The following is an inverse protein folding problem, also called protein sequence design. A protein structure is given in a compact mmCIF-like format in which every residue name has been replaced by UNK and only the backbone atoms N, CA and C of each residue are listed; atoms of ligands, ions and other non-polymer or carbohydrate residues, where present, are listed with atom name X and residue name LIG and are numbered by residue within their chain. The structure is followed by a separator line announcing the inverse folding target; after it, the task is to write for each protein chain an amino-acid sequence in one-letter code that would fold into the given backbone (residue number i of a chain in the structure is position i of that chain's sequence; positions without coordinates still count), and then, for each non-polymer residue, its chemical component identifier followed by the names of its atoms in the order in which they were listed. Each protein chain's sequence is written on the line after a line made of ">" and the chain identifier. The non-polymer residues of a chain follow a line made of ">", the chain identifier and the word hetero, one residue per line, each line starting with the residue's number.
data_IF_897731505921
#
_entry.id   IF_897731505921
#
_cell.length_a   1.000
_cell.length_b   1.000
_cell.length_c   1.000
_cell.angle_alpha   90.00
_cell.angle_beta   90.00
_cell.angle_gamma   90.00
#
_symmetry.space_group_name_H-M   'P 1'
#
loop_
_entity.id
_entity.type
_entity.pdbx_description
1 polymer ?
#
# COMPACT_ATOMS: atom_id res chain seq x y z
N UNK A 1 -13.56 31.94 -71.34
CA UNK A 1 -14.31 32.25 -69.51
C UNK A 1 -13.94 30.97 -68.41
N UNK A 2 -13.21 29.77 -69.18
CA UNK A 2 -13.59 28.21 -68.14
C UNK A 2 -12.11 28.61 -67.41
N UNK A 3 -10.82 29.57 -67.22
CA UNK A 3 -9.73 29.49 -66.51
C UNK A 3 -10.57 30.29 -64.85
N UNK A 4 -10.74 31.30 -65.00
CA UNK A 4 -11.34 32.00 -63.88
C UNK A 4 -12.39 30.80 -63.45
N UNK A 5 -13.06 30.54 -63.66
CA UNK A 5 -13.91 29.40 -62.70
C UNK A 5 -13.05 28.49 -62.04
N UNK A 6 -12.48 27.84 -62.85
CA UNK A 6 -11.48 27.01 -62.04
C UNK A 6 -10.65 27.22 -60.80
N UNK A 7 -9.74 28.27 -61.17
CA UNK A 7 -9.28 29.19 -60.43
C UNK A 7 -9.62 29.61 -59.07
N UNK A 8 -11.47 29.76 -59.28
CA UNK A 8 -12.54 30.40 -58.09
C UNK A 8 -12.57 29.14 -56.95
N UNK A 9 -12.55 28.13 -57.73
CA UNK A 9 -12.81 26.69 -57.15
C UNK A 9 -11.78 26.20 -56.34
N UNK A 10 -10.38 26.48 -56.44
CA UNK A 10 -9.07 25.65 -56.32
C UNK A 10 -9.22 27.22 -54.74
N UNK A 11 -9.19 28.42 -54.84
CA UNK A 11 -9.96 28.97 -54.02
C UNK A 11 -10.65 28.58 -52.91
N UNK A 12 -12.09 28.20 -53.19
CA UNK A 12 -12.77 27.90 -52.26
C UNK A 12 -12.79 26.70 -51.66
N UNK A 13 -11.98 26.02 -52.71
CA UNK A 13 -10.85 24.70 -51.67
C UNK A 13 -10.14 24.64 -50.65
N UNK A 14 -9.65 25.45 -50.98
CA UNK A 14 -8.21 26.04 -50.20
C UNK A 14 -9.39 26.74 -48.19
N UNK A 15 -9.70 27.54 -48.87
CA UNK A 15 -10.42 28.38 -48.05
C UNK A 15 -11.50 27.27 -46.66
N UNK A 16 -12.14 26.15 -47.35
CA UNK A 16 -12.96 24.82 -46.62
C UNK A 16 -11.77 24.46 -45.93
N UNK A 17 -10.41 23.96 -46.77
CA UNK A 17 -9.27 23.20 -46.16
C UNK A 17 -9.02 24.01 -44.55
N UNK A 18 -8.58 25.35 -44.93
CA UNK A 18 -8.19 26.36 -43.56
C UNK A 18 -9.50 26.19 -43.11
N UNK A 19 -10.46 26.56 -42.89
CA UNK A 19 -11.72 26.08 -41.90
C UNK A 19 -11.77 25.02 -41.28
N UNK A 20 -11.65 23.77 -41.68
CA UNK A 20 -11.55 22.69 -40.72
C UNK A 20 -10.08 22.26 -40.38
N UNK A 21 -9.06 22.94 -40.84
CA UNK A 21 -7.91 23.32 -39.86
C UNK A 21 -7.84 23.89 -38.63
N UNK A 22 -8.74 25.24 -38.81
CA UNK A 22 -8.75 26.02 -37.56
C UNK A 22 -10.38 25.73 -36.51
N UNK A 23 -10.91 24.26 -36.85
CA UNK A 23 -12.25 24.44 -36.26
C UNK A 23 -11.54 22.92 -35.52
N UNK A 24 -10.59 21.97 -36.28
CA UNK A 24 -9.65 21.09 -35.57
C UNK A 24 -8.69 21.78 -34.70
N UNK A 25 -7.71 22.73 -34.95
CA UNK A 25 -6.98 23.32 -34.08
C UNK A 25 -7.61 24.10 -32.48
N UNK A 26 -9.12 24.74 -32.99
CA UNK A 26 -9.89 25.16 -31.88
C UNK A 26 -10.18 24.35 -30.91
N UNK A 27 -10.58 22.69 -31.47
CA UNK A 27 -10.93 21.77 -30.79
C UNK A 27 -9.64 20.83 -29.87
N UNK A 28 -8.47 20.95 -30.58
CA UNK A 28 -7.52 20.87 -29.94
C UNK A 28 -7.04 21.70 -28.43
N UNK A 29 -6.94 23.31 -28.67
CA UNK A 29 -6.47 24.20 -27.71
C UNK A 29 -7.70 24.26 -26.57
N UNK A 30 -8.98 23.58 -26.60
CA UNK A 30 -9.89 23.66 -25.70
C UNK A 30 -9.65 22.50 -25.02
N UNK A 31 -9.28 21.30 -25.73
CA UNK A 31 -8.84 19.91 -24.84
C UNK A 31 -7.72 20.27 -23.79
N UNK A 32 -6.40 20.61 -24.59
CA UNK A 32 -5.29 21.70 -24.11
C UNK A 32 -5.66 21.61 -22.45
N UNK A 33 -6.66 22.91 -22.42
CA UNK A 33 -6.59 23.53 -21.80
C UNK A 33 -7.50 23.11 -20.39
N UNK A 34 -8.46 22.35 -21.14
CA UNK A 34 -9.47 21.75 -19.79
C UNK A 34 -8.49 19.98 -19.45
N UNK A 35 -7.45 19.45 -19.85
CA UNK A 35 -6.71 18.95 -19.23
C UNK A 35 -5.28 19.77 -18.44
N UNK A 36 -5.16 21.12 -18.65
CA UNK A 36 -4.34 21.76 -17.60
C UNK A 36 -4.98 22.16 -16.54
N UNK A 37 -6.47 22.45 -16.82
CA UNK A 37 -7.16 22.61 -15.32
C UNK A 37 -7.66 21.51 -14.78
N UNK A 38 -7.67 20.74 -15.48
CA UNK A 38 -7.85 19.28 -14.58
C UNK A 38 -6.69 19.25 -13.75
N UNK A 39 -5.04 19.19 -15.03
CA UNK A 39 -4.02 19.00 -13.37
C UNK A 39 -3.59 19.77 -12.39
N UNK A 40 -4.21 21.29 -12.85
CA UNK A 40 -3.98 22.15 -11.40
C UNK A 40 -5.19 21.64 -10.73
N UNK A 41 -6.91 21.35 -10.57
CA UNK A 41 -7.57 20.57 -10.03
C UNK A 41 -6.72 19.66 -9.10
N UNK A 42 -5.92 18.68 -9.94
CA UNK A 42 -5.81 17.55 -9.35
C UNK A 42 -4.35 17.87 -8.24
N UNK A 43 -3.41 19.04 -8.35
CA UNK A 43 -2.51 19.63 -7.80
C UNK A 43 -2.92 20.19 -6.75
N UNK A 44 -3.95 20.64 -6.50
CA UNK A 44 -4.59 21.63 -5.32
C UNK A 44 -5.31 21.02 -4.81
N UNK A 45 -5.96 19.77 -4.98
CA UNK A 45 -5.95 18.10 -3.97
C UNK A 45 -4.78 17.87 -3.39
N UNK A 46 -3.98 17.46 -3.83
CA UNK A 46 -3.03 17.32 -3.28
C UNK A 46 -2.70 17.77 -2.04
N UNK A 47 -2.00 18.81 -2.74
CA UNK A 47 -1.65 20.15 -1.51
C UNK A 47 -2.29 19.89 -0.48
N UNK A 48 -3.58 20.03 -0.66
CA UNK A 48 -4.77 20.35 0.11
C UNK A 48 -4.71 19.00 1.75
N UNK A 49 -4.41 17.86 0.67
CA UNK A 49 -3.98 16.28 1.69
C UNK A 49 -2.59 16.58 2.00
N UNK A 50 -1.30 17.04 1.52
CA UNK A 50 -0.91 17.23 2.20
C UNK A 50 -0.46 17.85 3.75
N UNK A 51 -1.02 18.90 3.62
CA UNK A 51 -1.85 20.14 4.64
C UNK A 51 -2.67 19.42 5.78
N UNK A 52 -3.64 18.12 5.44
CA UNK A 52 -4.31 17.73 6.27
C UNK A 52 -2.94 16.80 7.09
N UNK A 53 -2.26 15.85 6.13
CA UNK A 53 -1.57 15.10 6.91
C UNK A 53 -0.31 15.58 7.81
N UNK A 54 -0.06 16.89 7.54
CA UNK A 54 0.88 17.69 8.65
C UNK A 54 0.13 18.36 9.44
N UNK A 55 -0.70 18.78 9.65
CA UNK A 55 -1.87 19.06 10.59
C UNK A 55 -2.04 18.31 11.48
N UNK A 56 -2.34 17.16 11.38
CA UNK A 56 -2.91 15.24 11.95
C UNK A 56 -1.16 15.24 12.67
N UNK A 57 -0.61 15.28 11.84
CA UNK A 57 1.02 15.14 12.79
C UNK A 57 1.45 16.18 13.51
N UNK A 58 0.95 17.32 13.70
CA UNK A 58 1.34 18.15 14.24
C UNK A 58 0.80 18.20 15.47
N UNK A 59 -0.81 17.73 15.31
CA UNK A 59 -1.89 17.50 16.53
C UNK A 59 -1.46 16.30 17.39
N UNK A 60 -0.59 15.23 16.75
CA UNK A 60 -0.44 14.01 17.25
C UNK A 60 1.02 14.66 18.50
N UNK A 61 2.01 15.43 17.86
CA UNK A 61 3.26 15.50 18.12
C UNK A 61 2.65 16.79 19.64
N UNK A 62 1.79 17.52 20.05
CA UNK A 62 1.72 18.23 20.70
C UNK A 62 1.01 16.91 22.22
N UNK A 63 0.47 16.14 21.80
CA UNK A 63 0.42 15.43 23.08
C UNK A 63 1.10 14.09 23.57
N UNK A 64 2.67 14.05 22.85
CA UNK A 64 3.69 13.07 22.56
C UNK A 64 5.25 13.77 23.26
N UNK A 65 5.36 15.00 23.10
CA UNK A 65 6.39 15.81 23.36
C UNK A 65 6.52 16.34 24.85
N UNK A 66 5.87 15.72 25.66
CA UNK A 66 5.98 15.94 27.57
C UNK A 66 7.52 15.44 28.59
N UNK A 67 7.76 14.57 27.56
CA UNK A 67 8.47 13.14 28.57
C UNK A 67 10.05 12.83 27.99
N UNK A 68 10.31 13.00 26.58
CA UNK A 68 11.49 13.46 26.68
C UNK A 68 12.47 14.16 26.22
N UNK A 69 12.09 15.51 26.48
CA UNK A 69 13.35 16.48 26.36
C UNK A 69 13.85 16.68 28.15
N UNK A 70 14.75 15.87 28.45
CA UNK A 70 15.75 16.07 29.54
C UNK A 70 16.42 14.52 29.53
N UNK A 71 17.60 14.08 28.60
CA UNK A 71 18.43 13.19 28.84
C UNK A 71 19.96 13.62 27.96
N UNK A 72 20.02 14.46 27.98
CA UNK A 72 20.65 14.69 26.95
C UNK A 72 22.14 15.77 27.79
N UNK A 73 22.61 15.37 28.66
CA UNK A 73 23.98 16.26 28.62
C UNK A 73 25.05 15.57 29.76
N UNK A 74 26.00 14.46 29.37
CA UNK A 74 26.97 14.18 30.89
C UNK A 74 27.45 13.00 30.64
N UNK A 75 28.68 12.26 29.81
CA UNK A 75 29.75 11.66 30.05
C UNK A 75 30.26 11.98 31.50
N UNK A 76 30.88 11.24 32.59
CA UNK A 76 32.27 11.10 32.93
C UNK A 76 31.71 10.02 34.09
N UNK A 77 32.34 8.96 34.09
CA UNK A 77 33.31 7.85 35.28
C UNK A 77 32.86 8.38 36.91
N UNK A 78 32.25 7.35 37.41
CA UNK A 78 32.97 6.45 38.89
C UNK A 78 31.73 6.25 39.84
N UNK A 79 31.41 5.54 40.51
CA UNK A 79 32.36 4.83 41.85
C UNK A 79 31.10 3.45 42.62
N UNK A 80 31.67 2.96 42.46
CA UNK A 80 31.48 1.78 44.24
C UNK A 80 29.99 1.94 44.87
N UNK A 81 29.25 1.08 45.09
CA UNK A 81 28.82 0.40 46.14
C UNK A 81 28.15 1.52 47.06
N UNK A 82 26.55 0.77 47.73
CA UNK A 82 26.33 0.01 48.75
C UNK A 82 25.09 -0.35 48.86
N UNK A 83 25.02 -1.32 49.69
CA UNK A 83 24.03 -2.64 49.92
C UNK A 83 22.82 -1.95 50.38
N UNK A 84 21.37 -2.15 50.46
CA UNK A 84 20.63 -2.68 51.69
C UNK A 84 19.63 -2.83 51.06
N UNK A 85 18.16 -4.14 51.18
CA UNK A 85 17.34 -4.44 52.17
C UNK A 85 16.12 -3.04 51.74
N UNK A 86 15.05 -3.98 51.66
CA UNK A 86 13.94 -4.06 52.01
C UNK A 86 12.39 -4.72 51.51
N UNK A 87 11.74 -5.61 51.61
CA UNK A 87 10.99 -6.30 51.37
C UNK A 87 9.04 -5.78 51.36
N UNK A 88 8.66 -6.76 50.78
CA UNK A 88 7.02 -7.18 51.20
C UNK A 88 6.02 -6.25 50.19
N UNK A 89 5.22 -6.79 49.16
CA UNK A 89 4.09 -7.49 48.93
C UNK A 89 2.63 -6.01 49.21
N UNK A 90 1.61 -6.88 48.52
CA UNK A 90 0.11 -6.03 48.40
C UNK A 90 -0.35 -5.63 47.53
N UNK A 91 -1.12 -6.35 46.00
CA UNK A 91 -1.99 -6.83 46.09
C UNK A 91 -3.71 -5.70 46.04
N UNK A 92 -4.39 -5.57 45.68
CA UNK A 92 -5.58 -5.01 45.39
C UNK A 92 -6.25 -5.06 43.71
N UNK A 93 -7.05 -5.40 43.22
CA UNK A 93 -7.32 -4.61 41.79
C UNK A 93 -8.72 -4.04 41.86
N UNK A 94 -8.42 -3.40 40.27
CA UNK A 94 -9.91 -2.76 40.20
C UNK A 94 -9.84 -2.58 38.44
N UNK A 95 -11.27 -3.49 38.62
CA UNK A 95 -11.86 -3.21 37.32
C UNK A 95 -12.68 -1.57 37.08
N UNK A 96 -12.55 -1.59 36.11
CA UNK A 96 -13.51 -0.12 35.84
C UNK A 96 -14.58 -1.17 34.32
N UNK A 97 -15.86 -1.18 34.29
CA UNK A 97 -16.55 -1.38 33.46
C UNK A 97 -16.95 0.28 32.63
N UNK A 98 -16.85 -0.12 30.78
CA UNK A 98 -17.71 0.47 30.04
C UNK A 98 -17.58 1.80 29.65
N UNK A 99 -16.95 2.06 28.24
CA UNK A 99 -17.85 2.80 27.09
C UNK A 99 -17.61 2.38 26.13
N UNK A 100 -18.28 1.88 25.06
CA UNK A 100 -18.42 1.35 23.79
C UNK A 100 -18.29 2.49 23.01
N UNK A 101 -17.56 2.89 22.60
CA UNK A 101 -16.80 4.00 21.78
C UNK A 101 -16.59 3.44 20.26
N UNK A 102 -17.35 3.74 19.23
CA UNK A 102 -17.39 3.00 17.99
C UNK A 102 -15.78 3.52 17.60
N UNK A 103 -14.49 2.79 17.81
CA UNK A 103 -13.77 4.44 17.27
C UNK A 103 -12.64 2.89 16.41
N UNK A 104 -13.48 1.55 16.37
CA UNK A 104 -12.44 0.11 15.67
C UNK A 104 -11.83 -0.04 14.76
N UNK A 105 -12.76 0.59 13.35
CA UNK A 105 -12.30 0.24 11.95
C UNK A 105 -11.13 1.71 11.50
N UNK A 106 -11.07 2.81 12.04
CA UNK A 106 -9.93 3.42 11.03
C UNK A 106 -8.81 3.31 11.71
N UNK A 107 -8.45 2.71 13.39
CA UNK A 107 -7.42 3.17 14.37
C UNK A 107 -6.52 1.46 13.62
N UNK A 108 -7.45 0.28 13.50
CA UNK A 108 -7.05 -0.56 12.85
C UNK A 108 -6.41 -0.70 11.86
N UNK A 109 -6.70 -0.05 10.78
CA UNK A 109 -5.58 0.39 9.47
C UNK A 109 -4.54 0.77 9.55
N UNK A 110 -4.33 1.81 10.45
CA UNK A 110 -3.02 2.51 10.93
C UNK A 110 -2.25 1.35 12.11
N UNK A 111 -2.52 0.05 12.06
CA UNK A 111 -1.82 -1.35 12.15
C UNK A 111 -1.52 -2.56 12.09
N UNK A 112 -2.39 -2.48 10.75
CA UNK A 112 -1.71 -3.48 9.90
C UNK A 112 -0.90 -3.87 9.24
N UNK A 113 0.37 -4.72 10.16
CA UNK A 113 1.85 -5.12 9.56
C UNK A 113 1.73 -6.04 8.78
N UNK A 114 2.01 -6.89 7.61
CA UNK A 114 1.98 -7.79 7.20
C UNK A 114 2.60 -9.25 7.71
N UNK A 115 1.96 -10.08 7.86
CA UNK A 115 1.95 -11.23 8.09
C UNK A 115 3.02 -12.27 7.70
N UNK A 116 4.12 -12.50 9.14
CA UNK A 116 5.00 -12.86 9.50
C UNK A 116 5.14 -14.87 9.20
N UNK A 117 5.37 -15.69 8.41
CA UNK A 117 5.57 -16.69 8.51
C UNK A 117 6.84 -17.70 8.51
N UNK A 118 6.76 -18.75 8.90
CA UNK A 118 7.81 -19.27 9.84
C UNK A 118 7.62 -21.23 9.30
N UNK A 119 6.62 -21.32 8.28
CA UNK A 119 6.25 -22.39 7.70
C UNK A 119 5.03 -23.33 8.71
N UNK A 120 4.37 -22.39 9.79
CA UNK A 120 3.52 -22.91 10.38
C UNK A 120 1.84 -22.39 9.63
N UNK A 121 1.08 -23.26 9.64
CA UNK A 121 -0.74 -22.93 9.34
C UNK A 121 -0.32 -21.75 7.86
N UNK A 122 0.11 -22.37 7.07
CA UNK A 122 0.47 -21.92 5.47
C UNK A 122 -1.09 -21.52 4.75
N UNK A 123 -2.37 -22.31 4.50
CA UNK A 123 -3.56 -21.43 4.51
C UNK A 123 -3.56 -19.96 5.24
N UNK A 124 -3.68 -20.23 6.86
CA UNK A 124 -4.25 -19.29 7.54
C UNK A 124 -2.97 -17.81 7.60
N UNK A 125 -1.60 -18.66 6.90
CA UNK A 125 -0.87 -17.21 6.29
C UNK A 125 -1.30 -16.78 4.92
N UNK A 126 -1.67 -17.46 4.03
CA UNK A 126 -2.21 -17.00 2.70
C UNK A 126 -3.27 -16.19 2.49
N UNK A 127 -4.29 -16.70 3.59
CA UNK A 127 -5.58 -15.83 3.97
C UNK A 127 -5.29 -14.54 4.15
N UNK A 128 -4.35 -14.21 5.30
CA UNK A 128 -3.75 -13.09 5.68
C UNK A 128 -3.15 -12.38 5.01
N UNK A 129 -2.74 -12.93 3.91
CA UNK A 129 -1.77 -12.17 2.75
C UNK A 129 -2.69 -11.28 2.02
N UNK A 130 -3.68 -12.14 1.19
CA UNK A 130 -5.02 -12.18 0.70
C UNK A 130 -5.66 -10.29 0.62
N UNK A 131 -5.83 -10.42 2.01
CA UNK A 131 -7.20 -9.99 2.56
C UNK A 131 -6.07 -8.38 3.29
N UNK A 132 -4.74 -8.74 3.00
CA UNK A 132 -4.19 -7.51 3.91
C UNK A 132 -3.57 -7.19 2.10
N UNK A 133 -3.67 -7.47 0.85
CA UNK A 133 -3.62 -7.23 -0.57
C UNK A 133 -4.92 -6.18 -1.18
N UNK A 134 -6.22 -6.66 -0.04
CA UNK A 134 -7.37 -6.47 -0.07
C UNK A 134 -7.35 -4.84 0.72
N UNK A 135 -6.79 -4.89 1.29
CA UNK A 135 -6.79 -3.56 2.20
C UNK A 135 -5.67 -2.21 2.27
N UNK A 136 -5.11 -3.39 1.51
CA UNK A 136 -3.72 -2.30 0.94
C UNK A 136 -3.06 -2.41 -0.24
N UNK A 137 -3.62 -1.94 -1.88
CA UNK A 137 -3.35 -2.09 -2.42
C UNK A 137 -1.79 -2.01 -2.91
N UNK A 138 -1.47 -3.42 -3.46
CA UNK A 138 -0.29 -3.30 -3.66
C UNK A 138 -0.39 -4.18 -5.18
N UNK A 139 0.99 -3.40 -5.97
CA UNK A 139 0.93 -3.60 -7.33
C UNK A 139 1.23 -5.60 -7.94
N UNK A 140 0.91 -6.55 -8.91
CA UNK A 140 0.28 -7.51 -8.68
C UNK A 140 2.64 -8.42 -8.81
N UNK A 141 3.27 -7.58 -9.61
CA UNK A 141 4.51 -7.77 -9.61
C UNK A 141 5.21 -7.68 -7.96
N UNK A 142 4.81 -6.84 -7.25
CA UNK A 142 5.09 -6.04 -5.96
C UNK A 142 4.52 -6.97 -4.53
N UNK A 143 4.12 -8.33 -4.55
CA UNK A 143 2.64 -9.01 -4.00
C UNK A 143 4.52 -10.39 -3.42
N UNK A 144 4.90 -10.56 -4.27
CA UNK A 144 5.48 -12.03 -4.04
C UNK A 144 7.15 -10.94 -3.22
N UNK A 145 8.11 -10.02 -3.84
CA UNK A 145 8.76 -9.35 -3.14
C UNK A 145 8.34 -9.21 -1.67
N UNK A 146 7.11 -8.56 -1.76
CA UNK A 146 6.29 -8.31 -0.21
C UNK A 146 6.98 -9.41 0.40
N UNK A 147 6.22 -10.56 0.07
CA UNK A 147 5.54 -11.60 0.84
C UNK A 147 7.17 -12.58 1.25
N UNK A 148 7.92 -12.23 0.68
CA UNK A 148 9.37 -12.87 0.83
C UNK A 148 9.97 -12.32 1.94
N UNK A 149 9.91 -10.35 2.12
CA UNK A 149 10.55 -10.18 3.27
C UNK A 149 9.95 -10.71 5.24
N UNK A 150 8.83 -10.80 4.82
CA UNK A 150 8.30 -11.61 5.84
C UNK A 150 8.38 -13.59 5.87
N UNK A 151 8.53 -14.33 5.53
CA UNK A 151 9.82 -15.14 5.34
C UNK A 151 10.56 -15.47 6.32
N UNK A 152 10.37 -16.22 7.46
CA UNK A 152 11.15 -16.67 8.74
C UNK A 152 12.09 -17.72 8.65
N UNK A 153 13.46 -18.21 9.22
CA UNK A 153 13.74 -19.83 9.54
C UNK A 153 13.71 -20.41 8.66
N UNK A 154 13.16 -21.65 8.36
CA UNK A 154 13.63 -22.74 7.65
C UNK A 154 12.39 -22.11 6.15
N UNK A 155 11.58 -21.06 6.46
CA UNK A 155 11.07 -21.01 4.72
C UNK A 155 11.73 -19.63 4.14
N UNK A 156 12.42 -18.88 4.70
CA UNK A 156 13.45 -18.04 3.86
C UNK A 156 14.24 -19.12 2.94
N UNK A 157 15.16 -20.19 3.96
CA UNK A 157 15.97 -20.62 3.22
C UNK A 157 15.59 -21.39 2.33
N UNK A 158 14.23 -22.21 2.31
CA UNK A 158 13.67 -22.86 1.47
C UNK A 158 13.04 -21.61 -0.02
N UNK A 159 12.69 -20.37 0.67
CA UNK A 159 12.53 -19.96 -0.97
C UNK A 159 13.69 -19.04 -1.49
N UNK A 160 15.04 -19.00 -0.91
CA UNK A 160 15.99 -18.60 -1.59
C UNK A 160 16.32 -19.79 -2.55
N UNK A 161 15.96 -21.03 -2.18
CA UNK A 161 16.40 -22.21 -3.31
C UNK A 161 15.34 -22.37 -4.34
N UNK A 162 13.87 -21.78 -3.93
CA UNK A 162 12.80 -21.17 -4.94
C UNK A 162 13.07 -20.51 -6.26
N UNK A 163 13.09 -19.34 -5.95
CA UNK A 163 13.51 -18.22 -6.47
C UNK A 163 15.06 -18.26 -7.69
N UNK A 164 15.99 -18.80 -7.37
CA UNK A 164 17.11 -19.34 -7.85
C UNK A 164 17.14 -20.23 -9.41
N UNK A 165 15.74 -20.32 -9.44
CA UNK A 165 15.01 -21.27 -10.41
C UNK A 165 14.11 -20.66 -11.32
N UNK A 166 13.67 -19.14 -10.73
CA UNK A 166 12.61 -18.70 -11.70
C UNK A 166 12.66 -17.56 -11.71
N UNK A 167 12.94 -16.78 -13.00
CA UNK A 167 12.39 -15.51 -13.24
C UNK A 167 11.85 -14.19 -12.98
N UNK A 168 10.10 -15.03 -13.05
CA UNK A 168 9.39 -14.35 -12.36
C UNK A 168 8.20 -14.79 -11.84
N UNK A 169 7.63 -15.02 -10.92
CA UNK A 169 6.81 -15.69 -9.53
C UNK A 169 5.27 -14.89 -9.86
N UNK A 170 4.24 -15.21 -10.34
CA UNK A 170 2.91 -14.53 -9.90
C UNK A 170 2.89 -15.30 -8.31
N UNK A 171 2.15 -14.50 -7.86
CA UNK A 171 1.15 -14.85 -6.55
C UNK A 171 1.17 -15.69 -6.24
N UNK A 172 0.01 -16.36 -7.26
CA UNK A 172 -0.63 -17.67 -7.38
C UNK A 172 0.29 -18.28 -7.14
N UNK A 173 1.93 -18.66 -8.17
CA UNK A 173 2.45 -19.55 -8.28
C UNK A 173 2.73 -19.94 -7.03
N UNK A 174 3.30 -18.73 -6.24
CA UNK A 174 4.28 -18.91 -5.02
C UNK A 174 3.14 -19.39 -3.84
N UNK A 175 2.02 -18.93 -3.94
CA UNK A 175 0.91 -19.69 -2.81
C UNK A 175 0.62 -21.08 -2.81
N UNK A 176 0.88 -21.72 -4.44
CA UNK A 176 0.80 -22.88 -4.82
C UNK A 176 1.60 -23.88 -3.87
N UNK A 177 3.32 -23.26 -4.31
CA UNK A 177 4.83 -23.90 -3.73
C UNK A 177 4.72 -23.62 -2.27
N UNK A 178 3.93 -23.13 -1.68
CA UNK A 178 4.09 -22.80 -0.40
C UNK A 178 2.96 -23.59 0.13
N UNK A 179 1.86 -24.08 -0.61
CA UNK A 179 0.86 -25.21 0.51
C UNK A 179 1.21 -26.56 0.03
N UNK A 180 1.70 -26.60 -0.61
CA UNK A 180 2.28 -27.93 -1.27
C UNK A 180 3.90 -28.31 -0.04
N UNK A 181 4.38 -26.99 -0.43
CA UNK A 181 5.57 -27.47 0.53
C UNK A 181 5.45 -27.68 2.11
N UNK A 182 4.54 -26.92 2.74
CA UNK A 182 4.29 -27.17 4.17
C UNK A 182 3.02 -27.49 4.69
N UNK A 183 2.11 -27.84 3.96
CA UNK A 183 0.39 -28.07 4.14
C UNK A 183 0.38 -29.75 3.88
N UNK A 184 1.47 -30.31 3.01
CA UNK A 184 1.32 -32.05 2.53
C UNK A 184 0.03 -32.04 2.13
N UNK A 185 -0.23 -30.95 1.27
CA UNK A 185 -1.48 -30.96 0.06
C UNK A 185 -1.42 -31.74 -1.13
N UNK A 186 -2.02 -32.70 -1.65
CA UNK A 186 -2.05 -32.83 -2.97
C UNK A 186 -2.61 -31.50 -4.03
N UNK A 187 -1.72 -31.80 -5.15
CA UNK A 187 -2.35 -30.54 -6.04
C UNK A 187 -3.18 -30.42 -6.25
N UNK A 188 -4.17 -31.10 -6.25
CA UNK A 188 -5.58 -31.38 -6.95
C UNK A 188 -6.46 -30.09 -5.97
N UNK A 189 -6.27 -30.45 -4.50
CA UNK A 189 -7.00 -29.71 -3.29
C UNK A 189 -6.52 -28.38 -3.30
N UNK A 190 -5.70 -28.21 -3.74
CA UNK A 190 -4.94 -26.62 -3.66
C UNK A 190 -5.61 -25.84 -4.87
N UNK A 191 -5.54 -26.26 -5.79
CA UNK A 191 -6.38 -25.76 -7.06
C UNK A 191 -7.59 -25.74 -7.12
N UNK A 192 -7.97 -26.46 -6.33
CA UNK A 192 -10.02 -26.34 -6.01
C UNK A 192 -9.97 -25.21 -5.08
N UNK A 193 -9.25 -24.78 -3.96
CA UNK A 193 -9.48 -24.29 -3.35
C UNK A 193 -9.11 -22.50 -3.59
N UNK A 194 -8.22 -22.69 -4.32
CA UNK A 194 -8.00 -20.98 -4.61
C UNK A 194 -9.03 -20.71 -6.00
N UNK A 195 -9.26 -21.51 -6.82
CA UNK A 195 -10.58 -21.39 -7.43
C UNK A 195 -11.69 -21.07 -6.82
N UNK A 196 -11.92 -22.01 -5.75
CA UNK A 196 -13.09 -21.70 -4.56
C UNK A 196 -13.04 -20.34 -4.20
N UNK A 197 -11.97 -19.92 -3.48
CA UNK A 197 -11.97 -18.73 -2.83
C UNK A 197 -11.94 -17.08 -3.54
N UNK A 198 -11.80 -17.76 -5.01
CA UNK A 198 -11.68 -16.55 -5.82
C UNK A 198 -13.24 -16.05 -6.64
N UNK A 199 -13.97 -17.09 -6.63
CA UNK A 199 -14.87 -17.06 -7.08
C UNK A 199 -16.57 -16.52 -5.32
N UNK A 200 -16.21 -16.83 -4.30
CA UNK A 200 -16.94 -16.14 -3.70
C UNK A 200 -17.12 -14.81 -3.08
N UNK A 201 -16.04 -13.68 -3.84
CA UNK A 201 -15.86 -12.63 -3.97
C UNK A 201 -16.41 -11.33 -5.21
N UNK A 202 -16.51 -12.10 -5.95
CA UNK A 202 -17.46 -11.27 -7.23
C UNK A 202 -18.97 -11.39 -6.94
#
# INVERSE_FOLDING_TARGET
>A
MDERARGQTSEDEIHSRLDQVMEVKEGLLAFVLNVEHSLLTVQQQLQSVVEQLQQYNRNKSILGEGLTASLEKGSSSRAVMHNSFRQESSSIPRQEHHTHQNIGTYSALNKMEFPYFDGENSRGWVRRCVRYFQLIPIPDDQKVPMASVYMQGKVELWYQGYIERKEFQPWDELVFSVLERFENLDSERVMTELTSSTMKLL
#
